data_IF_709628741957
#
_entry.id   IF_709628741957
#
_cell.length_a   1.000
_cell.length_b   1.000
_cell.length_c   1.000
_cell.angle_alpha   90.00
_cell.angle_beta   90.00
_cell.angle_gamma   90.00
#
_symmetry.space_group_name_H-M   'P 1'
#
loop_
_entity.id
_entity.type
_entity.pdbx_description
1 polymer ?
#
# COMPACT_ATOMS: atom_id res chain seq x y z
N UNK A 1 -11.15 -19.26 -9.73
CA UNK A 1 -9.91 -18.16 -9.81
C UNK A 1 -9.02 -18.83 -9.37
N UNK A 2 -8.04 -18.83 -9.34
CA UNK A 2 -6.64 -19.73 -8.92
C UNK A 2 -6.39 -19.20 -7.38
N UNK A 3 -6.90 -19.64 -6.08
CA UNK A 3 -6.43 -18.62 -4.78
C UNK A 3 -5.24 -18.65 -4.61
N UNK A 4 -5.18 -17.56 -3.79
CA UNK A 4 -3.61 -17.02 -3.46
C UNK A 4 -3.02 -17.52 -2.64
N UNK A 5 -3.72 -17.88 -0.98
CA UNK A 5 -3.77 -18.25 0.47
C UNK A 5 -4.17 -19.50 0.24
N UNK A 6 -4.21 -20.74 0.90
CA UNK A 6 -4.51 -22.43 1.51
C UNK A 6 -5.98 -22.37 2.22
N UNK A 7 -6.17 -21.18 2.82
CA UNK A 7 -6.81 -21.51 3.68
C UNK A 7 -8.14 -20.51 3.55
N UNK A 8 -8.25 -20.66 2.51
CA UNK A 8 -9.00 -19.71 1.84
C UNK A 8 -10.00 -20.54 0.85
N UNK A 9 -11.25 -20.67 0.61
CA UNK A 9 -12.17 -21.36 0.05
C UNK A 9 -13.17 -20.70 -0.99
N UNK A 10 -13.68 -21.06 -2.16
CA UNK A 10 -14.59 -20.69 -3.17
C UNK A 10 -15.87 -20.16 -2.11
N UNK A 11 -15.96 -21.38 -1.18
CA UNK A 11 -17.68 -21.33 -0.49
C UNK A 11 -16.96 -20.37 0.32
N UNK A 12 -16.32 -19.68 1.19
CA UNK A 12 -15.40 -18.69 1.96
C UNK A 12 -15.87 -17.52 1.24
N UNK A 13 -15.88 -17.29 0.14
CA UNK A 13 -15.80 -16.24 -0.51
C UNK A 13 -17.18 -16.31 -0.93
N UNK A 14 -18.15 -16.54 -1.78
CA UNK A 14 -19.31 -16.70 -1.61
C UNK A 14 -20.29 -16.01 -0.84
N UNK A 15 -19.85 -17.00 0.63
CA UNK A 15 -20.79 -16.98 1.53
C UNK A 15 -19.94 -14.73 2.70
N UNK A 16 -19.11 -14.40 2.29
CA UNK A 16 -18.74 -13.27 2.37
C UNK A 16 -19.52 -12.45 1.44
N UNK A 17 -19.27 -12.81 0.05
CA UNK A 17 -20.29 -11.66 -0.66
C UNK A 17 -21.50 -11.69 -0.66
N UNK A 18 -22.58 -12.84 -0.15
CA UNK A 18 -23.64 -12.75 0.36
C UNK A 18 -24.13 -11.44 1.55
N UNK A 19 -23.33 -12.20 2.79
CA UNK A 19 -23.43 -11.36 3.68
C UNK A 19 -22.92 -9.22 3.60
N UNK A 20 -22.01 -9.29 2.99
CA UNK A 20 -21.54 -7.80 2.66
C UNK A 20 -22.75 -7.51 2.11
N UNK A 21 -23.58 -7.70 1.05
CA UNK A 21 -24.48 -7.02 -0.19
C UNK A 21 -25.47 -6.82 1.17
N UNK A 22 -26.17 -7.89 1.98
CA UNK A 22 -27.38 -8.10 3.05
C UNK A 22 -27.13 -7.01 3.90
N UNK A 23 -25.60 -6.76 4.62
CA UNK A 23 -25.05 -5.99 5.24
C UNK A 23 -25.44 -4.35 4.92
N UNK A 24 -24.70 -4.30 3.51
CA UNK A 24 -25.03 -3.21 2.88
C UNK A 24 -26.09 -2.92 2.69
N UNK A 25 -27.21 -3.15 2.23
CA UNK A 25 -28.78 -3.59 2.18
C UNK A 25 -29.34 -2.79 3.40
N UNK A 26 -29.28 -3.80 4.16
CA UNK A 26 -29.24 -3.70 5.75
C UNK A 26 -29.47 -2.02 6.16
N UNK A 27 -27.84 -1.54 6.12
CA UNK A 27 -28.25 -0.22 6.62
C UNK A 27 -28.36 0.97 5.74
N UNK A 28 -28.97 0.98 4.59
CA UNK A 28 -29.76 1.77 3.92
C UNK A 28 -31.20 2.40 4.82
N UNK A 29 -31.56 1.41 5.71
CA UNK A 29 -32.89 2.05 5.86
C UNK A 29 -32.98 1.47 7.50
N UNK A 30 -31.44 1.27 8.35
CA UNK A 30 -31.16 1.05 10.04
C UNK A 30 -29.99 2.05 10.12
N UNK A 31 -30.07 2.46 11.67
CA UNK A 31 -29.10 3.07 11.76
C UNK A 31 -28.80 2.58 13.27
N UNK A 32 -26.94 2.80 13.24
CA UNK A 32 -26.15 2.08 14.63
C UNK A 32 -26.66 2.54 15.38
N UNK A 33 -26.92 1.87 17.05
CA UNK A 33 -26.77 2.36 18.25
C UNK A 33 -25.80 3.24 18.42
N UNK A 34 -26.43 4.45 19.13
CA UNK A 34 -25.20 5.45 19.65
C UNK A 34 -25.85 6.20 20.47
N UNK A 35 -25.17 7.08 21.18
CA UNK A 35 -26.00 8.31 22.16
C UNK A 35 -25.90 9.25 21.33
N UNK A 36 -25.40 9.54 20.00
CA UNK A 36 -25.34 10.68 19.41
C UNK A 36 -25.43 10.56 17.79
N UNK A 37 -26.47 11.35 17.44
CA UNK A 37 -25.74 11.27 15.53
C UNK A 37 -24.51 11.45 14.97
N UNK A 38 -24.13 12.47 15.93
CA UNK A 38 -22.43 12.60 15.40
C UNK A 38 -21.80 10.88 15.68
N UNK A 39 -22.21 10.55 16.92
CA UNK A 39 -21.68 9.39 17.24
C UNK A 39 -21.49 8.40 16.09
N UNK A 40 -23.11 8.10 15.99
CA UNK A 40 -23.70 7.34 14.81
C UNK A 40 -23.24 7.46 13.40
N UNK A 41 -22.94 8.95 12.93
CA UNK A 41 -22.36 8.36 11.67
C UNK A 41 -20.30 8.17 11.64
N UNK A 42 -19.69 8.51 12.94
CA UNK A 42 -18.22 8.48 13.19
C UNK A 42 -17.95 6.62 13.12
N UNK A 43 -19.05 5.92 14.22
CA UNK A 43 -19.47 4.56 14.20
C UNK A 43 -19.47 3.75 12.67
N UNK A 44 -20.81 4.39 11.76
CA UNK A 44 -21.16 4.00 10.85
C UNK A 44 -19.25 3.86 9.89
N UNK A 45 -19.17 5.45 9.69
CA UNK A 45 -17.83 5.89 8.74
C UNK A 45 -17.27 4.46 9.40
N UNK A 46 -16.65 4.25 10.35
CA UNK A 46 -15.54 3.00 10.88
C UNK A 46 -15.92 1.54 10.14
N UNK A 47 -17.17 1.24 10.11
CA UNK A 47 -17.78 0.10 9.81
C UNK A 47 -17.89 0.10 8.18
N UNK A 48 -17.93 0.74 7.70
CA UNK A 48 -18.11 0.89 6.26
C UNK A 48 -16.65 0.80 5.68
N UNK A 49 -15.57 1.35 5.90
CA UNK A 49 -14.21 1.40 5.65
C UNK A 49 -13.58 0.29 5.99
N UNK A 50 -13.86 -0.41 7.33
CA UNK A 50 -13.56 -1.78 7.99
C UNK A 50 -14.05 -2.76 6.38
N UNK A 51 -15.19 -2.50 6.17
CA UNK A 51 -16.08 -3.26 5.63
C UNK A 51 -15.41 -3.33 3.86
N UNK A 52 -14.85 -2.22 3.55
CA UNK A 52 -14.61 -1.91 2.30
C UNK A 52 -12.90 -2.37 2.20
N UNK A 53 -12.40 -2.00 3.30
CA UNK A 53 -10.68 -2.76 3.57
C UNK A 53 -10.77 -4.50 3.69
N UNK A 54 -11.71 -5.03 4.35
CA UNK A 54 -12.12 -6.20 3.94
C UNK A 54 -12.48 -6.91 2.64
N UNK A 55 -13.25 -6.56 1.95
CA UNK A 55 -13.70 -6.50 0.73
C UNK A 55 -13.11 -6.85 -0.11
N UNK A 56 -11.55 -5.64 -0.15
CA UNK A 56 -10.72 -5.62 -1.56
C UNK A 56 -9.27 -6.60 -0.85
N UNK A 57 -9.20 -7.00 0.42
CA UNK A 57 -8.39 -8.12 0.79
C UNK A 57 -9.20 -9.57 0.26
N UNK A 58 -10.25 -9.88 0.69
CA UNK A 58 -10.58 -11.28 0.47
C UNK A 58 -10.89 -11.29 -1.52
N UNK A 59 -11.28 -10.37 -2.05
CA UNK A 59 -10.86 -10.10 -3.56
C UNK A 59 -9.27 -10.77 -4.07
N UNK A 60 -8.65 -10.10 -3.20
CA UNK A 60 -7.08 -10.57 -3.98
C UNK A 60 -6.81 -11.71 -3.17
N UNK A 61 -7.13 -12.33 -2.34
CA UNK A 61 -7.23 -13.39 -1.71
C UNK A 61 -7.39 -14.62 -2.37
N UNK A 62 -8.80 -14.35 -2.57
CA UNK A 62 -9.59 -15.12 -3.87
C UNK A 62 -9.47 -15.50 -5.22
N UNK A 63 -8.56 -14.79 -5.86
CA UNK A 63 -7.95 -15.02 -6.75
C UNK A 63 -8.56 -14.28 -8.20
N UNK A 64 -8.83 -13.19 -7.26
CA UNK A 64 -9.29 -11.70 -8.45
C UNK A 64 -8.16 -10.97 -9.51
N UNK A 65 -8.76 -11.20 -10.28
CA UNK A 65 -7.72 -10.15 -11.38
C UNK A 65 -7.56 -8.80 -10.83
N UNK A 66 -6.22 -8.17 -10.69
CA UNK A 66 -5.55 -7.26 -9.93
C UNK A 66 -6.34 -6.14 -10.35
N UNK A 67 -6.96 -6.02 -12.09
CA UNK A 67 -7.93 -4.87 -12.50
C UNK A 67 -9.35 -4.42 -12.16
N UNK A 68 -9.55 -5.75 -11.11
CA UNK A 68 -10.80 -5.57 -10.72
C UNK A 68 -11.22 -5.17 -9.48
N UNK A 69 -9.59 -5.03 -8.54
CA UNK A 69 -9.57 -4.62 -7.43
C UNK A 69 -9.05 -3.04 -7.45
N UNK A 70 -8.44 -2.70 -8.42
CA UNK A 70 -8.59 -1.20 -8.52
C UNK A 70 -9.66 -0.27 -8.23
N UNK A 71 -11.09 -1.04 -8.77
CA UNK A 71 -12.53 -0.33 -8.37
C UNK A 71 -12.49 -0.34 -6.51
N UNK A 72 -12.08 -1.35 -5.70
CA UNK A 72 -12.50 -1.56 -4.63
C UNK A 72 -11.31 -0.50 -3.73
N UNK A 73 -10.63 -0.61 -4.72
CA UNK A 73 -9.28 0.68 -3.94
C UNK A 73 -9.80 1.96 -4.00
N UNK A 74 -10.76 2.62 -4.66
CA UNK A 74 -10.72 3.49 -4.91
C UNK A 74 -12.18 3.68 -3.64
N UNK A 75 -13.16 2.60 -3.59
CA UNK A 75 -14.40 2.79 -3.01
C UNK A 75 -13.54 2.88 -1.39
N UNK A 76 -12.37 2.23 -1.27
CA UNK A 76 -11.52 1.83 -0.13
C UNK A 76 -11.14 3.38 0.16
N UNK A 77 -11.08 4.10 -0.65
CA UNK A 77 -9.74 5.58 -0.30
C UNK A 77 -11.49 6.27 0.48
N UNK A 78 -12.13 6.56 -0.40
CA UNK A 78 -12.96 6.94 -0.39
C UNK A 78 -14.03 7.04 1.42
N UNK A 79 -13.98 5.67 1.52
CA UNK A 79 -14.39 5.17 2.77
C UNK A 79 -13.69 5.59 3.71
N UNK A 80 -12.29 6.34 4.07
CA UNK A 80 -10.99 6.33 4.67
C UNK A 80 -11.51 7.88 4.83
N UNK A 81 -11.68 8.92 3.69
CA UNK A 81 -12.21 10.39 4.06
C UNK A 81 -13.35 10.17 4.68
N UNK A 82 -14.69 9.46 4.13
CA UNK A 82 -15.43 9.51 5.28
C UNK A 82 -15.44 9.22 6.63
N UNK A 83 -14.92 8.42 7.26
CA UNK A 83 -13.94 7.49 8.54
C UNK A 83 -13.91 8.95 9.05
N UNK A 84 -12.57 9.39 8.10
CA UNK A 84 -11.72 10.84 9.20
C UNK A 84 -12.74 11.77 9.19
N UNK A 85 -13.66 12.29 8.47
CA UNK A 85 -14.61 13.33 8.37
C UNK A 85 -15.83 13.50 9.16
N UNK A 86 -15.96 12.29 9.63
CA UNK A 86 -17.21 11.60 10.24
C UNK A 86 -16.52 11.48 12.50
N UNK A 87 -15.47 11.03 12.14
CA UNK A 87 -14.72 11.41 13.23
C UNK A 87 -13.81 12.26 13.99
N UNK A 88 -13.80 13.17 12.89
CA UNK A 88 -13.21 14.89 13.48
C UNK A 88 -14.41 15.26 13.58
N UNK A 89 -15.66 15.38 13.26
CA UNK A 89 -16.53 15.68 13.80
C UNK A 89 -17.01 15.86 15.29
N UNK A 90 -17.35 13.92 15.46
CA UNK A 90 -17.62 13.58 16.77
C UNK A 90 -16.09 14.10 17.53
N UNK A 91 -15.07 13.64 17.22
CA UNK A 91 -13.82 13.98 18.53
C UNK A 91 -14.00 15.52 18.35
N UNK A 92 -14.43 16.39 17.67
CA UNK A 92 -14.04 17.67 17.62
C UNK A 92 -12.51 18.37 17.16
N UNK A 93 -11.63 17.50 16.70
CA UNK A 93 -10.29 17.73 16.15
C UNK A 93 -10.66 17.59 14.44
N UNK A 94 -10.43 18.51 13.65
CA UNK A 94 -10.39 18.65 12.39
C UNK A 94 -9.24 17.70 12.01
N UNK A 95 -8.08 17.85 12.06
CA UNK A 95 -7.23 16.86 11.38
C UNK A 95 -6.92 15.34 12.16
N UNK A 96 -8.02 15.11 12.76
CA UNK A 96 -7.53 13.45 13.28
C UNK A 96 -7.40 12.81 11.88
N UNK A 97 -6.14 12.20 12.57
CA UNK A 97 -6.03 10.69 11.64
C UNK A 97 -6.82 9.76 11.49
N UNK A 98 -7.39 8.92 10.54
CA UNK A 98 -8.28 8.14 10.80
C UNK A 98 -7.81 6.58 11.32
N UNK A 99 -6.61 6.93 11.51
CA UNK A 99 -5.45 5.35 11.83
C UNK A 99 -4.66 6.02 12.85
N UNK A 100 -4.46 5.33 14.16
CA UNK A 100 -3.23 6.14 15.05
C UNK A 100 -1.97 5.02 14.92
N UNK A 101 -1.27 5.48 14.18
CA UNK A 101 0.04 4.72 13.63
C UNK A 101 1.04 5.03 14.61
N UNK A 102 1.16 5.60 15.39
CA UNK A 102 2.51 5.59 16.59
C UNK A 102 1.66 4.68 17.74
N UNK A 103 0.73 5.02 17.55
CA UNK A 103 -0.11 3.76 19.36
C UNK A 103 -0.38 1.91 19.01
N UNK A 104 -0.89 1.91 17.83
CA UNK A 104 -1.41 0.26 17.37
C UNK A 104 -0.92 -0.15 16.21
N UNK A 105 -0.24 -0.98 16.45
CA UNK A 105 1.00 -1.81 15.27
C UNK A 105 0.07 -2.26 14.35
N UNK A 106 -1.54 -2.52 14.42
CA UNK A 106 -2.61 -3.44 13.65
C UNK A 106 -2.81 -2.00 12.84
N UNK A 107 -3.17 -0.86 13.23
CA UNK A 107 -3.44 0.19 12.81
C UNK A 107 -2.59 0.86 11.60
N UNK A 108 -1.39 0.66 12.28
CA UNK A 108 0.01 1.00 11.29
C UNK A 108 0.07 0.17 10.27
N UNK A 109 0.22 -1.41 10.53
CA UNK A 109 -0.19 -2.29 9.25
C UNK A 109 -0.97 -2.04 8.52
N UNK A 110 -2.56 -1.83 8.60
CA UNK A 110 -3.44 -1.34 7.93
C UNK A 110 -2.92 -0.15 6.80
N UNK A 111 -2.41 0.75 7.75
CA UNK A 111 -1.84 2.13 6.41
C UNK A 111 -0.94 1.81 5.42
N UNK A 112 0.52 0.73 5.86
CA UNK A 112 0.81 0.53 5.21
C UNK A 112 0.77 -0.44 4.28
N UNK A 113 -0.11 -1.35 4.01
CA UNK A 113 -0.71 -2.17 3.90
C UNK A 113 -1.89 -1.52 2.62
N UNK A 114 -2.36 -0.45 2.76
CA UNK A 114 -3.36 0.41 2.08
C UNK A 114 -2.35 1.26 1.40
N UNK A 115 -1.15 1.85 1.51
CA UNK A 115 0.12 2.79 0.44
C UNK A 115 0.54 1.75 -0.47
N UNK A 116 0.74 0.57 0.24
CA UNK A 116 1.17 -0.21 -0.83
C UNK A 116 0.54 -1.02 -1.44
N UNK A 117 -0.88 -0.88 -2.00
CA UNK A 117 -1.80 -1.21 -2.43
C UNK A 117 -1.88 -0.59 -3.47
N UNK A 118 -1.66 0.88 -3.06
CA UNK A 118 -2.09 1.99 -4.30
C UNK A 118 -0.71 2.17 -4.85
N UNK A 119 0.60 1.89 -4.11
CA UNK A 119 1.93 1.61 -5.48
C UNK A 119 1.83 0.75 -6.09
N UNK A 120 1.24 -0.56 -5.92
CA UNK A 120 1.53 -1.83 -6.81
C UNK A 120 0.48 -1.89 -7.67
N UNK A 121 -0.43 -1.06 -7.61
CA UNK A 121 -1.81 -0.83 -8.89
C UNK A 121 -1.09 0.45 -9.47
N UNK A 122 -0.29 1.09 -9.17
CA UNK A 122 0.25 2.36 -9.98
C UNK A 122 -0.98 3.18 -9.65
N UNK A 123 -2.13 3.54 -8.54
CA UNK A 123 -2.92 4.63 -8.53
C UNK A 123 -2.02 5.35 -7.09
N UNK A 124 -1.51 6.73 -7.74
CA UNK A 124 -0.62 7.61 -7.12
C UNK A 124 -1.56 8.43 -6.90
N UNK A 125 -2.85 8.64 -7.29
CA UNK A 125 -3.69 9.69 -7.40
C UNK A 125 -4.51 9.62 -5.56
N UNK A 126 -4.63 7.91 -5.74
CA UNK A 126 -5.59 7.69 -4.56
C UNK A 126 -4.63 7.57 -3.42
N UNK A 127 -2.99 7.20 -3.80
CA UNK A 127 -1.87 7.51 -2.34
C UNK A 127 -2.14 8.84 -2.18
N UNK A 128 -1.81 9.95 -2.92
CA UNK A 128 -1.93 11.22 -2.03
C UNK A 128 -3.45 11.36 -1.44
N UNK A 129 -4.19 11.25 -1.69
CA UNK A 129 -5.81 11.32 -1.10
C UNK A 129 -5.53 10.56 0.28
N UNK A 130 -5.18 9.40 0.32
CA UNK A 130 -5.20 8.56 1.50
C UNK A 130 -3.84 9.17 2.53
N UNK A 131 -2.61 9.07 2.02
CA UNK A 131 -1.53 9.67 2.67
C UNK A 131 -2.00 11.19 3.40
N UNK A 132 -2.47 12.25 2.91
CA UNK A 132 -2.97 13.84 2.99
C UNK A 132 -4.03 13.33 4.56
N UNK A 133 -4.52 12.34 4.61
CA UNK A 133 -5.05 11.98 6.19
C UNK A 133 -4.28 11.97 6.59
N UNK A 134 -3.38 11.14 7.06
CA UNK A 134 -2.11 11.25 7.81
C UNK A 134 -0.82 12.28 8.19
N UNK A 135 -0.66 12.69 6.88
CA UNK A 135 -0.03 13.83 6.96
C UNK A 135 -0.56 15.03 7.65
N UNK A 136 -1.72 15.33 7.24
CA UNK A 136 -2.54 16.23 8.50
C UNK A 136 -2.92 16.45 9.08
N UNK A 137 -2.79 15.20 10.41
CA UNK A 137 -2.59 14.82 11.44
C UNK A 137 -1.30 14.89 12.24
N UNK A 138 -0.40 15.03 11.37
CA UNK A 138 1.16 15.03 11.71
C UNK A 138 1.92 14.16 11.42
N UNK A 139 1.55 13.07 11.14
CA UNK A 139 2.44 12.06 10.78
C UNK A 139 3.65 12.33 9.53
N UNK A 140 3.33 13.15 9.00
CA UNK A 140 4.35 13.02 8.03
C UNK A 140 6.37 13.54 8.63
N UNK A 141 7.06 12.89 8.02
CA UNK A 141 8.26 13.25 8.50
C UNK A 141 8.45 12.39 10.48
N UNK A 142 7.83 11.46 10.80
CA UNK A 142 7.93 10.82 11.95
C UNK A 142 8.67 9.14 11.73
N UNK A 143 8.08 8.40 11.10
CA UNK A 143 8.37 7.20 11.18
C UNK A 143 9.20 6.86 9.66
N UNK A 144 10.57 6.08 9.34
CA UNK A 144 11.11 5.48 8.84
C UNK A 144 10.74 4.67 7.47
N UNK A 145 9.59 3.86 7.38
CA UNK A 145 8.98 3.11 6.40
C UNK A 145 7.96 3.61 5.78
N UNK A 146 7.71 4.78 6.82
CA UNK A 146 5.60 5.21 5.89
C UNK A 146 6.69 6.84 5.34
N UNK A 147 7.85 7.05 5.09
CA UNK A 147 8.69 7.79 4.49
C UNK A 147 9.08 7.50 3.04
N UNK A 148 10.07 6.18 4.01
CA UNK A 148 10.24 5.26 2.51
C UNK A 148 9.28 4.40 1.42
N UNK A 149 8.35 4.50 1.99
CA UNK A 149 7.39 3.89 0.91
C UNK A 149 7.02 5.40 0.15
N UNK A 150 6.89 6.35 0.42
CA UNK A 150 6.31 7.82 -0.17
C UNK A 150 7.57 8.35 -0.56
N UNK A 151 8.34 8.02 -0.38
CA UNK A 151 9.26 8.93 -1.00
C UNK A 151 10.04 8.87 -2.45
N UNK A 152 9.49 7.79 -2.64
CA UNK A 152 9.51 6.99 -4.58
C UNK A 152 8.84 7.87 -5.17
N UNK A 153 7.88 8.12 -4.87
CA UNK A 153 6.15 8.28 -5.46
C UNK A 153 5.35 9.39 -5.02
N UNK A 154 5.60 10.36 -4.35
CA UNK A 154 5.02 11.48 -3.66
C UNK A 154 6.19 12.83 -3.69
N UNK A 155 5.91 14.30 -3.62
CA UNK A 155 6.09 15.18 -2.96
C UNK A 155 7.12 15.47 -1.57
N UNK A 156 7.90 16.08 -1.73
CA UNK A 156 8.59 16.55 -0.68
C UNK A 156 8.66 15.87 0.64
N UNK A 157 9.46 14.39 0.83
CA UNK A 157 9.40 13.56 1.78
C UNK A 157 10.47 13.70 2.54
N UNK A 158 10.45 13.07 3.66
CA UNK A 158 11.36 13.62 4.68
C UNK A 158 12.25 12.67 4.97
N UNK A 159 13.98 12.73 5.52
CA UNK A 159 14.49 11.82 5.84
C UNK A 159 14.55 11.62 7.29
N UNK A 160 14.27 10.23 7.49
CA UNK A 160 13.86 9.70 9.09
C UNK A 160 14.92 8.73 9.50
N UNK A 161 15.28 8.47 10.66
CA UNK A 161 15.97 7.55 11.27
C UNK A 161 15.35 7.54 12.61
N UNK A 162 14.31 6.85 12.52
CA UNK A 162 13.10 6.37 13.50
C UNK A 162 12.00 5.53 13.10
N UNK A 163 11.55 4.53 13.65
CA UNK A 163 10.45 3.99 13.34
C UNK A 163 9.36 3.68 14.39
N UNK A 164 7.92 3.43 14.65
CA UNK A 164 7.17 3.44 15.50
C UNK A 164 7.21 1.69 16.08
N UNK A 165 7.45 0.73 14.56
CA UNK A 165 7.31 -0.64 15.61
C UNK A 165 8.12 -1.40 15.41
N UNK A 166 9.16 -1.65 16.24
CA UNK A 166 10.36 -2.48 15.92
C UNK A 166 10.34 -3.51 14.75
N UNK A 167 8.79 -4.24 14.62
CA UNK A 167 8.83 -5.41 13.43
C UNK A 167 9.32 -4.92 11.93
N UNK A 168 9.00 -3.62 12.00
CA UNK A 168 9.53 -3.26 10.31
C UNK A 168 11.07 -3.52 10.48
N UNK A 169 11.82 -3.42 11.33
CA UNK A 169 13.14 -3.28 11.27
C UNK A 169 14.14 -3.85 10.33
N UNK A 170 13.90 -5.21 10.40
CA UNK A 170 14.57 -5.76 8.93
C UNK A 170 14.05 -5.44 7.59
N UNK A 171 12.76 -4.57 7.25
CA UNK A 171 12.45 -4.56 5.94
C UNK A 171 12.82 -3.27 5.99
N UNK A 172 12.90 -1.75 7.06
CA UNK A 172 13.98 -0.80 6.82
C UNK A 172 15.67 -1.08 6.59
N UNK A 173 16.03 -1.89 7.39
CA UNK A 173 17.18 -2.56 6.79
C UNK A 173 17.27 -3.07 5.41
N UNK A 174 16.86 -3.96 5.41
CA UNK A 174 16.54 -4.43 3.37
C UNK A 174 17.02 -2.99 2.57
N UNK A 175 16.35 -1.56 2.64
CA UNK A 175 16.85 -0.49 2.12
C UNK A 175 17.56 -0.05 2.02
N UNK A 176 18.68 0.31 2.97
CA UNK A 176 19.91 0.65 3.30
C UNK A 176 21.21 -0.09 3.74
N UNK A 177 20.97 -1.66 3.23
CA UNK A 177 22.31 -2.07 3.04
C UNK A 177 23.11 -1.91 2.09
N UNK A 178 24.13 -1.93 2.52
CA UNK A 178 25.44 -1.50 1.55
C UNK A 178 25.75 -2.86 0.40
N UNK A 179 25.16 -3.96 1.16
CA UNK A 179 25.74 -5.41 0.49
C UNK A 179 24.63 -5.60 0.17
N UNK A 180 24.01 -5.23 -1.32
CA UNK A 180 22.72 -5.71 -1.98
C UNK A 180 22.37 -7.74 -2.00
N UNK A 181 23.13 -8.11 -1.93
CA UNK A 181 22.91 -9.51 -1.82
C UNK A 181 22.26 -9.76 -0.27
N UNK A 182 22.26 -9.00 0.83
CA UNK A 182 21.59 -8.63 1.86
C UNK A 182 19.91 -8.60 1.85
N UNK A 183 20.20 -7.59 0.95
CA UNK A 183 18.44 -6.88 1.34
C UNK A 183 17.41 -8.06 1.41
N UNK A 184 17.33 -9.19 -0.29
CA UNK A 184 16.50 -10.01 -0.17
C UNK A 184 16.51 -11.07 1.27
N UNK A 185 17.71 -11.32 1.70
CA UNK A 185 17.66 -12.26 3.33
C UNK A 185 16.57 -11.51 4.42
N UNK A 186 16.68 -10.10 4.09
CA UNK A 186 16.45 -9.16 5.56
C UNK A 186 14.66 -9.23 4.98
N UNK A 187 14.48 -8.80 3.65
CA UNK A 187 12.64 -9.35 3.46
C UNK A 187 12.15 -10.24 3.86
N UNK A 188 13.26 -11.41 3.39
CA UNK A 188 12.70 -12.68 3.52
C UNK A 188 12.71 -13.28 5.11
N UNK A 189 13.44 -12.52 5.98
CA UNK A 189 13.29 -12.66 7.82
C UNK A 189 11.86 -12.01 7.90
N UNK A 190 11.73 -10.70 7.67
CA UNK A 190 10.72 -10.08 7.48
C UNK A 190 9.19 -10.43 7.34
N UNK A 191 9.08 -11.59 6.21
CA UNK A 191 7.86 -12.00 5.87
C UNK A 191 7.80 -12.82 7.20
N UNK A 192 8.54 -13.85 7.30
CA UNK A 192 8.69 -15.26 8.08
C UNK A 192 8.46 -14.69 9.69
N UNK A 193 8.82 -13.62 10.01
CA UNK A 193 8.37 -12.96 11.54
C UNK A 193 6.94 -12.12 11.33
N UNK A 194 6.70 -11.78 9.85
CA UNK A 194 4.79 -10.73 10.31
C UNK A 194 4.50 -11.65 11.00
N UNK A 195 3.70 -12.72 10.32
CA UNK A 195 2.15 -13.21 11.03
C UNK A 195 2.34 -13.61 12.85
N UNK A 196 3.63 -13.99 13.52
CA UNK A 196 4.02 -13.97 14.65
C UNK A 196 3.98 -12.78 15.59
N UNK A 197 4.35 -11.69 14.57
CA UNK A 197 4.46 -10.13 15.52
C UNK A 197 3.20 -9.53 15.49
N UNK A 198 1.72 -9.89 15.05
CA UNK A 198 0.52 -9.63 15.00
C UNK A 198 -0.50 -10.56 16.09
N UNK A 199 0.31 -11.28 17.13
CA UNK A 199 -0.85 -11.81 17.65
C UNK A 199 -2.17 -11.22 18.15
N UNK A 200 -2.06 -9.63 18.67
CA UNK A 200 -2.66 -9.22 19.41
C UNK A 200 -3.52 -8.21 18.64
N UNK A 201 -3.58 -8.38 17.20
CA UNK A 201 -4.40 -7.78 16.14
C UNK A 201 -6.26 -8.49 15.91
N UNK A 202 -6.80 -7.75 15.89
CA UNK A 202 -8.08 -8.42 16.25
C UNK A 202 -8.83 -9.87 14.97
N UNK A 203 -7.79 -9.25 13.54
CA UNK A 203 -7.56 -10.61 12.81
C UNK A 203 -6.74 -11.79 12.65
N UNK A 204 -5.95 -11.97 13.82
CA UNK A 204 -5.20 -12.75 14.08
C UNK A 204 -5.72 -14.15 14.17
N UNK A 205 -5.05 -15.63 13.76
CA UNK A 205 -6.24 -16.53 13.75
C UNK A 205 -7.53 -16.98 13.53
N UNK A 206 -8.14 -15.57 12.76
CA UNK A 206 -9.04 -15.90 12.07
C UNK A 206 -9.27 -16.69 11.09
N UNK A 207 -8.58 -17.62 10.73
CA UNK A 207 -8.31 -18.94 9.79
C UNK A 207 -8.30 -19.65 10.34
N UNK A 208 -9.07 -20.22 11.55
CA UNK A 208 -9.32 -21.32 12.21
C UNK A 208 -11.03 -21.39 12.45
N UNK A 209 -11.48 -20.06 11.93
CA UNK A 209 -13.35 -19.67 11.90
C UNK A 209 -13.66 -20.74 10.70
N UNK A 210 -13.56 -21.25 9.70
CA UNK A 210 -13.96 -22.26 8.78
C UNK A 210 -14.49 -20.91 7.94
N UNK A 211 -15.32 -21.43 6.82
CA UNK A 211 -15.84 -21.01 5.83
C UNK A 211 -16.95 -19.90 5.97
N UNK A 212 -17.18 -19.77 7.38
CA UNK A 212 -17.88 -18.35 7.96
C UNK A 212 -17.05 -17.49 8.71
N UNK A 213 -15.89 -17.71 8.56
CA UNK A 213 -15.04 -17.09 9.59
C UNK A 213 -14.47 -15.68 8.82
N UNK A 214 -14.14 -14.66 9.78
CA UNK A 214 -13.37 -13.23 9.41
C UNK A 214 -12.25 -13.30 8.38
N UNK A 215 -11.57 -14.78 7.75
CA UNK A 215 -10.16 -14.39 7.67
C UNK A 215 -10.33 -14.21 6.06
N UNK A 216 -9.73 -12.85 5.55
CA UNK A 216 -9.68 -12.65 4.37
C UNK A 216 -8.21 -12.26 3.56
N UNK A 217 -7.45 -13.01 4.34
CA UNK A 217 -6.12 -13.23 3.97
C UNK A 217 -5.02 -12.58 4.74
N UNK A 218 -3.24 -13.17 4.71
CA UNK A 218 -2.76 -12.23 5.56
C UNK A 218 -1.58 -12.18 4.59
N UNK A 219 -1.64 -10.29 4.52
CA UNK A 219 -0.72 -9.83 3.56
C UNK A 219 0.31 -8.92 3.95
N UNK A 220 1.69 -9.34 3.54
CA UNK A 220 2.76 -8.36 3.69
C UNK A 220 2.63 -7.45 2.39
N UNK A 221 1.70 -6.24 2.06
CA UNK A 221 1.85 -5.67 1.35
C UNK A 221 2.96 -4.87 1.11
N UNK A 222 3.84 -4.08 1.84
CA UNK A 222 4.86 -3.07 2.30
C UNK A 222 6.21 -3.90 1.73
N UNK A 223 5.71 -5.53 2.21
CA UNK A 223 7.06 -6.27 1.57
C UNK A 223 7.64 -6.26 0.70
N UNK A 224 6.28 -6.49 -0.12
CA UNK A 224 6.23 -6.08 -1.80
C UNK A 224 6.27 -5.04 -2.51
N UNK A 225 5.33 -4.12 -1.82
CA UNK A 225 5.98 -2.33 -2.35
C UNK A 225 8.05 -1.87 -2.08
N UNK A 226 8.09 -2.54 -1.15
CA UNK A 226 9.48 -1.96 -0.44
C UNK A 226 11.00 -2.94 -2.04
N UNK A 227 9.89 -3.73 -2.23
CA UNK A 227 10.98 -5.20 -3.01
C UNK A 227 11.04 -4.53 -4.37
N UNK A 228 9.84 -3.82 -5.11
CA UNK A 228 9.36 -3.17 -5.79
C UNK A 228 10.11 -2.13 -5.92
N UNK A 229 9.84 -1.10 -5.12
CA UNK A 229 10.39 0.04 -5.25
C UNK A 229 11.89 0.20 -5.25
N UNK A 230 12.67 -0.45 -4.38
CA UNK A 230 13.91 -0.54 -4.26
C UNK A 230 14.70 -1.37 -5.15
N UNK A 231 13.98 -2.00 -6.04
CA UNK A 231 14.81 -3.23 -6.62
C UNK A 231 15.50 -3.99 -5.91
N UNK A 232 14.67 -4.67 -5.00
CA UNK A 232 14.85 -6.04 -4.72
C UNK A 232 14.94 -7.04 -5.39
N UNK A 233 16.21 -8.16 -5.69
CA UNK A 233 15.87 -9.04 -6.04
C UNK A 233 15.31 -10.16 -5.10
N UNK A 234 13.41 -10.14 -4.99
CA UNK A 234 12.51 -10.94 -4.56
C UNK A 234 12.13 -12.56 -5.21
N UNK A 235 12.85 -12.70 -6.25
CA UNK A 235 12.78 -14.16 -6.93
C UNK A 235 12.91 -15.52 -5.63
N UNK A 236 13.48 -15.14 -4.65
CA UNK A 236 13.82 -16.24 -3.84
C UNK A 236 13.04 -15.97 -2.09
N UNK A 237 11.90 -15.21 -2.45
CA UNK A 237 10.91 -15.07 -1.76
C UNK A 237 10.04 -15.95 -1.56
N UNK A 238 9.92 -16.81 -0.65
CA UNK A 238 8.89 -17.95 -0.78
C UNK A 238 7.96 -18.17 0.65
N UNK A 239 7.35 -17.03 0.53
CA UNK A 239 6.38 -17.14 2.04
C UNK A 239 5.18 -16.69 1.41
N UNK A 240 4.02 -17.32 2.52
CA UNK A 240 3.01 -17.19 2.46
C UNK A 240 2.36 -15.29 2.15
N UNK A 241 2.63 -14.69 3.06
CA UNK A 241 2.40 -13.26 3.18
C UNK A 241 2.88 -12.74 1.96
N UNK A 242 4.10 -12.77 1.34
CA UNK A 242 4.29 -12.28 0.33
C UNK A 242 3.31 -11.87 -1.15
N UNK A 243 3.29 -10.80 -1.86
CA UNK A 243 2.54 -10.46 -2.57
C UNK A 243 2.68 -10.67 -3.91
N UNK A 244 3.75 -11.68 -4.33
CA UNK A 244 3.99 -11.93 -5.67
C UNK A 244 3.54 -11.50 -7.13
N UNK A 245 2.31 -12.17 -7.16
CA UNK A 245 1.56 -11.67 -8.23
C UNK A 245 1.11 -9.96 -8.17
N UNK A 246 1.06 -9.63 -7.66
CA UNK A 246 0.95 -8.05 -7.12
C UNK A 246 2.20 -7.35 -7.15
N UNK A 247 3.30 -7.71 -7.14
CA UNK A 247 4.63 -7.10 -7.45
C UNK A 247 4.89 -7.56 -8.47
N UNK A 248 4.59 -8.72 -9.60
CA UNK A 248 4.54 -9.32 -10.82
C UNK A 248 4.01 -7.97 -11.79
N UNK A 249 2.85 -7.75 -11.00
CA UNK A 249 2.07 -6.99 -11.88
C UNK A 249 2.82 -5.60 -11.83
N UNK A 250 2.88 -5.01 -10.94
CA UNK A 250 3.48 -3.86 -10.58
C UNK A 250 4.82 -3.74 -11.58
N UNK A 251 5.41 -4.55 -11.67
CA UNK A 251 6.98 -4.33 -12.55
C UNK A 251 6.52 -4.61 -13.90
N UNK A 252 5.51 -5.66 -14.76
CA UNK A 252 4.95 -6.00 -15.38
C UNK A 252 3.71 -4.71 -16.45
N UNK A 253 3.26 -3.90 -15.48
CA UNK A 253 2.06 -2.85 -15.89
C UNK A 253 3.16 -1.90 -16.88
N UNK A 254 2.17 -2.22 -18.28
CA UNK A 254 2.08 -1.36 -19.20
C UNK A 254 0.66 -0.56 -19.19
N UNK A 255 1.41 0.94 -19.14
CA UNK A 255 0.14 1.67 -18.96
C UNK A 255 -0.79 1.33 -20.08
N UNK A 256 -1.88 1.57 -20.42
CA UNK A 256 -3.10 1.65 -21.16
C UNK A 256 -2.62 1.89 -22.36
N UNK A 257 -1.65 3.61 -22.33
CA UNK A 257 -1.25 3.20 -23.79
C UNK A 257 0.00 2.87 -24.45
N UNK A 258 0.19 1.89 -23.85
CA UNK A 258 1.21 0.91 -24.36
C UNK A 258 2.71 1.22 -24.20
N UNK A 259 2.81 2.83 -23.19
CA UNK A 259 3.76 2.88 -22.22
C UNK A 259 4.41 2.14 -21.37
N UNK A 260 4.95 0.86 -21.31
CA UNK A 260 5.80 0.49 -20.20
C UNK A 260 6.46 1.74 -19.24
N UNK A 261 5.80 1.35 -17.73
CA UNK A 261 6.60 3.08 -16.99
C UNK A 261 7.75 2.05 -16.93
N UNK A 262 9.15 2.30 -17.86
CA UNK A 262 10.24 1.81 -17.88
C UNK A 262 10.84 3.25 -16.88
N UNK A 263 10.90 2.58 -15.50
CA UNK A 263 12.09 4.04 -14.91
C UNK A 263 13.17 3.53 -14.50
N UNK A 264 14.14 4.50 -14.99
CA UNK A 264 15.47 3.94 -14.75
C UNK A 264 16.28 5.83 -13.47
N UNK A 265 16.49 4.53 -12.07
CA UNK A 265 17.40 5.44 -11.50
C UNK A 265 18.56 6.80 -11.82
N UNK A 266 18.90 7.78 -11.47
CA UNK A 266 20.04 7.61 -11.62
C UNK A 266 21.31 7.20 -11.83
N UNK A 267 22.31 7.33 -12.08
CA UNK A 267 23.22 6.04 -12.46
C UNK A 267 23.10 5.08 -12.94
N UNK A 268 22.08 4.01 -13.12
CA UNK A 268 22.15 3.25 -13.85
C UNK A 268 21.79 3.62 -15.33
N UNK A 269 22.04 2.58 -16.30
CA UNK A 269 21.97 2.82 -17.51
C UNK A 269 20.40 2.60 -18.24
N UNK A 270 20.55 3.75 -18.96
CA UNK A 270 19.32 3.67 -19.79
C UNK A 270 18.86 2.44 -20.78
N UNK A 271 17.00 2.17 -20.15
CA UNK A 271 17.08 0.74 -20.57
C UNK A 271 16.42 0.53 -22.28
N UNK A 272 15.98 1.61 -22.71
CA UNK A 272 15.78 2.25 -23.70
C UNK A 272 15.93 3.92 -24.34
N UNK A 273 16.51 3.47 -25.65
CA UNK A 273 16.66 4.79 -26.52
C UNK A 273 14.95 5.69 -26.42
N UNK A 274 14.99 7.24 -26.38
CA UNK A 274 14.37 7.92 -26.66
C UNK A 274 14.07 8.96 -25.62
N UNK A 275 12.81 9.26 -25.39
CA UNK A 275 12.25 10.67 -24.47
C UNK A 275 12.16 10.51 -22.91
N UNK A 276 12.82 10.95 -22.02
CA UNK A 276 12.63 10.62 -20.87
C UNK A 276 12.71 12.35 -19.92
N UNK A 277 11.49 12.19 -18.76
CA UNK A 277 11.76 13.01 -18.10
C UNK A 277 11.89 12.50 -16.93
N UNK A 278 12.51 13.70 -15.90
CA UNK A 278 12.64 13.21 -14.39
C UNK A 278 11.71 14.65 -13.25
N UNK A 279 10.65 14.21 -12.63
CA UNK A 279 9.95 15.25 -11.56
C UNK A 279 11.25 15.97 -10.78
N UNK A 280 12.04 15.70 -10.73
CA UNK A 280 13.37 16.59 -10.02
C UNK A 280 13.57 17.75 -10.53
N UNK A 281 13.67 18.37 -11.92
CA UNK A 281 13.68 19.50 -12.65
C UNK A 281 12.71 19.73 -14.04
N UNK A 282 11.65 21.04 -13.38
CA UNK A 282 11.25 21.51 -14.18
C UNK A 282 11.56 21.45 -15.75
N UNK A 283 10.82 21.07 -16.96
CA UNK A 283 11.17 20.77 -18.32
C UNK A 283 12.31 19.85 -18.58
N UNK A 284 12.64 18.89 -17.61
CA UNK A 284 13.90 18.17 -17.80
C UNK A 284 13.50 16.96 -19.21
N UNK A 285 12.05 16.99 -19.40
CA UNK A 285 12.13 16.14 -21.00
C UNK A 285 13.15 15.98 -22.10
N UNK A 286 14.08 15.32 -22.34
CA UNK A 286 15.50 14.85 -23.07
C UNK A 286 15.51 13.51 -23.29
N UNK A 287 15.99 13.09 -24.58
CA UNK A 287 16.01 12.32 -25.41
C UNK A 287 17.44 11.23 -24.91
N UNK A 288 17.56 10.39 -24.85
CA UNK A 288 18.70 9.32 -24.61
C UNK A 288 18.73 7.94 -25.27
N UNK A 289 19.67 7.55 -25.31
CA UNK A 289 19.97 6.19 -26.10
C UNK A 289 20.41 5.55 -25.17
N UNK A 290 19.72 3.90 -25.38
CA UNK A 290 19.82 2.65 -24.70
C UNK A 290 21.37 2.85 -24.45
N UNK A 291 21.79 2.10 -22.42
CA UNK A 291 22.70 2.05 -21.96
C UNK A 291 23.51 3.02 -21.92
N UNK A 292 23.38 4.43 -22.10
CA UNK A 292 23.60 6.04 -21.43
C UNK A 292 23.24 5.69 -20.19
N UNK A 293 24.07 6.52 -19.18
CA UNK A 293 23.48 6.87 -18.17
C UNK A 293 23.03 7.83 -17.83
N UNK A 294 21.68 7.62 -16.75
CA UNK A 294 20.75 8.84 -16.49
C UNK A 294 21.48 9.49 -15.21
N UNK A 295 21.27 11.24 -15.41
CA UNK A 295 22.51 12.03 -14.99
C UNK A 295 21.28 12.29 -13.43
N UNK A 296 22.35 12.29 -12.49
CA UNK A 296 21.71 13.17 -10.86
C UNK A 296 21.32 14.60 -11.16
N UNK A 297 20.00 14.92 -10.78
CA UNK A 297 19.53 16.70 -10.87
C UNK A 297 20.00 16.69 -9.24
N UNK A 298 21.61 17.42 -8.92
CA UNK A 298 22.22 17.97 -7.68
C UNK A 298 21.41 19.21 -7.28
N UNK A 299 19.98 19.52 -7.45
CA UNK A 299 19.15 20.63 -6.73
C UNK A 299 17.75 20.14 -6.29
N UNK A 300 18.01 19.04 -6.61
CA UNK A 300 16.84 17.96 -6.51
C UNK A 300 16.05 17.67 -4.74
N UNK A 301 15.11 18.73 -4.46
CA UNK A 301 14.61 18.22 -3.27
C UNK A 301 13.78 16.96 -2.93
N UNK A 302 13.93 15.51 -3.71
CA UNK A 302 13.71 14.41 -4.24
C UNK A 302 14.84 13.42 -4.40
N UNK A 303 15.86 12.96 -3.32
CA UNK A 303 16.66 11.94 -3.00
C UNK A 303 17.53 11.50 -4.07
N UNK A 304 17.37 10.33 -4.82
CA UNK A 304 18.09 10.17 -6.10
C UNK A 304 17.22 10.08 -7.27
N UNK A 305 17.53 10.78 -7.87
CA UNK A 305 16.63 11.23 -9.87
C UNK A 305 16.21 10.21 -10.17
N UNK A 306 15.09 9.73 -10.25
CA UNK A 306 14.32 8.89 -11.30
C UNK A 306 13.96 9.54 -12.57
N UNK A 307 14.41 8.82 -13.47
CA UNK A 307 13.79 9.06 -14.93
C UNK A 307 12.50 8.46 -15.37
N UNK A 308 11.68 8.76 -15.92
CA UNK A 308 10.34 8.00 -16.51
C UNK A 308 10.32 8.37 -18.29
N UNK A 309 10.18 7.08 -18.89
CA UNK A 309 9.80 6.97 -19.98
C UNK A 309 8.83 8.10 -20.88
N UNK A 310 8.96 8.91 -21.59
CA UNK A 310 8.02 10.06 -22.16
C UNK A 310 7.76 9.40 -23.64
N UNK A 311 7.94 8.48 -24.57
CA UNK A 311 8.30 8.40 -25.56
C UNK A 311 9.29 8.34 -26.69
N UNK A 312 9.07 7.86 -28.02
CA UNK A 312 10.35 7.90 -28.68
C UNK A 312 9.96 9.50 -29.51
N UNK A 313 9.25 9.89 -29.47
CA UNK A 313 9.39 11.82 -29.92
C UNK A 313 9.06 12.31 -28.95
#
# INVERSE_FOLDING_TARGET
MSKRQKFFSEKHYEIYLAEHDEVVEFFKTNDFQSDSPEEELSLRGAFFQNLALKRIFIAYTAGETIESLIHLLDDLIDKYEVRQKTLAIYEGAPNISPLALDDWLDQYEEAVQVISLCILMHRIDLLARFVKLMDEAGYAGDDTLYEDLLRKVLPNRHDVDQWYHDVYTPLIQAIYVVDKTEAPKLLKKYCQQWYPAFKQAPWHDTHHQGDGGNYVGYWAFEAGAIAFLYNIDDSKIDHMVYPKDLVEYARNYQSANGTQINRVVAGDPCTKTGYWFTPAQANSRRHFQQGEIMPSISDSKWGDTLWYWSGEE
#
